data_IF_522230183797
#
_entry.id   IF_522230183797
#
_cell.length_a   1.000
_cell.length_b   1.000
_cell.length_c   1.000
_cell.angle_alpha   90.00
_cell.angle_beta   90.00
_cell.angle_gamma   90.00
#
_symmetry.space_group_name_H-M   'P 1'
#
loop_
_entity.id
_entity.type
_entity.pdbx_description
1 polymer ?
#
# COMPACT_ATOMS: atom_id res chain seq x y z
N UNK A 1 -9.13 4.64 -1.01
CA UNK A 1 -7.92 4.63 -1.61
C UNK A 1 -7.93 5.56 -2.81
N UNK A 2 -6.97 6.46 -2.98
CA UNK A 2 -6.57 7.76 -3.93
C UNK A 2 -5.55 6.50 -5.29
N UNK A 3 -5.57 6.57 -6.30
CA UNK A 3 -4.76 6.18 -7.61
C UNK A 3 -4.34 7.12 -8.48
N UNK A 4 -3.20 7.72 -7.97
CA UNK A 4 -2.43 9.05 -9.15
C UNK A 4 -1.37 8.54 -9.75
N UNK A 5 -1.78 9.06 -11.18
CA UNK A 5 -0.80 8.26 -12.12
C UNK A 5 0.19 9.35 -12.36
N UNK A 6 0.97 8.87 -12.43
CA UNK A 6 2.19 10.52 -13.16
C UNK A 6 3.16 9.97 -14.74
N UNK A 7 3.36 10.75 -15.22
CA UNK A 7 4.20 10.60 -16.66
C UNK A 7 4.97 9.63 -16.61
N UNK A 8 5.84 9.50 -15.57
CA UNK A 8 7.08 9.08 -15.10
C UNK A 8 7.37 8.83 -13.35
N UNK A 9 8.87 7.68 -13.50
CA UNK A 9 9.06 7.61 -12.55
C UNK A 9 9.28 8.88 -11.91
N UNK A 10 10.14 10.02 -12.06
CA UNK A 10 10.09 11.11 -11.62
C UNK A 10 9.28 11.84 -11.11
N UNK A 11 8.33 12.15 -11.79
CA UNK A 11 7.26 12.61 -11.50
C UNK A 11 6.18 12.27 -10.68
N UNK A 12 6.35 10.84 -10.47
CA UNK A 12 5.54 9.91 -9.46
C UNK A 12 6.64 10.61 -8.09
N UNK A 13 7.54 10.04 -7.82
CA UNK A 13 8.26 11.12 -7.19
C UNK A 13 8.25 12.28 -6.29
N UNK A 14 8.48 12.84 -7.42
CA UNK A 14 8.12 14.75 -6.79
C UNK A 14 6.62 14.75 -6.52
N UNK A 15 5.67 14.44 -6.92
CA UNK A 15 4.48 14.05 -6.69
C UNK A 15 4.30 13.87 -4.99
N UNK A 16 4.96 12.45 -4.43
CA UNK A 16 5.24 12.29 -3.37
C UNK A 16 5.95 13.20 -2.39
N UNK A 17 6.81 13.74 -2.44
CA UNK A 17 7.87 14.38 -1.72
C UNK A 17 7.37 15.73 -2.06
N UNK A 18 6.62 16.34 -2.55
CA UNK A 18 5.43 17.55 -2.25
C UNK A 18 4.47 17.47 -1.58
N UNK A 19 3.94 16.18 -1.36
CA UNK A 19 3.22 15.65 -1.02
C UNK A 19 3.25 15.65 0.78
N UNK A 20 4.50 14.77 0.89
CA UNK A 20 5.13 14.54 2.22
C UNK A 20 5.65 16.24 2.80
N UNK A 21 5.93 17.04 1.88
CA UNK A 21 6.24 18.48 2.72
C UNK A 21 4.78 19.14 3.04
N UNK A 22 4.33 19.03 2.12
CA UNK A 22 2.55 19.56 2.43
C UNK A 22 2.17 18.73 3.76
N UNK A 23 2.50 17.44 4.22
CA UNK A 23 1.86 17.09 5.28
C UNK A 23 2.46 17.34 6.86
N UNK A 24 3.68 17.84 6.43
CA UNK A 24 4.49 17.61 7.28
C UNK A 24 4.60 19.70 8.04
N UNK A 25 4.14 20.31 6.64
CA UNK A 25 4.03 21.89 7.22
C UNK A 25 2.82 21.84 7.40
N UNK A 26 1.73 21.26 7.67
CA UNK A 26 0.05 21.66 7.84
C UNK A 26 0.55 21.02 8.78
N UNK A 27 0.93 19.98 9.62
CA UNK A 27 0.81 19.01 10.75
C UNK A 27 1.72 20.18 11.26
N UNK A 28 2.36 21.22 11.33
CA UNK A 28 3.48 22.18 12.22
C UNK A 28 3.93 21.24 13.02
N UNK A 29 5.11 20.55 12.55
CA UNK A 29 5.86 19.44 14.21
C UNK A 29 6.44 20.67 15.22
N UNK A 30 6.53 20.34 16.53
CA UNK A 30 7.30 20.98 17.65
C UNK A 30 7.36 19.46 18.47
N UNK A 31 8.22 19.97 19.41
CA UNK A 31 9.39 18.68 20.21
C UNK A 31 8.17 17.65 21.05
N UNK A 32 7.06 18.91 21.52
CA UNK A 32 5.84 17.95 22.25
C UNK A 32 5.43 17.00 21.79
N UNK A 33 5.17 17.53 20.41
CA UNK A 33 4.10 16.78 19.24
C UNK A 33 4.80 16.90 17.71
N UNK A 34 5.67 15.53 17.77
CA UNK A 34 6.43 15.45 16.65
C UNK A 34 5.64 14.73 15.12
N UNK A 35 6.50 14.84 13.68
CA UNK A 35 5.44 14.43 12.86
C UNK A 35 6.07 12.89 12.64
N UNK A 36 5.27 11.89 12.77
CA UNK A 36 6.16 10.64 12.59
C UNK A 36 5.56 10.17 11.28
N UNK A 37 6.93 9.45 10.67
CA UNK A 37 6.74 9.24 9.45
C UNK A 37 7.57 7.87 9.40
N UNK A 38 6.78 7.02 8.57
CA UNK A 38 7.40 5.57 8.54
C UNK A 38 8.32 5.78 6.83
N UNK A 39 9.39 4.90 6.59
CA UNK A 39 10.42 5.00 5.30
C UNK A 39 10.38 3.76 5.14
N UNK A 40 10.43 3.69 3.85
CA UNK A 40 11.14 2.36 3.04
C UNK A 40 12.19 2.38 2.48
N UNK A 41 12.72 1.67 1.96
CA UNK A 41 14.22 1.27 1.32
C UNK A 41 14.33 0.98 -0.28
N UNK A 42 15.37 0.51 -0.90
CA UNK A 42 15.05 0.55 -2.06
C UNK A 42 15.07 1.38 -3.44
N UNK A 43 14.83 1.01 -4.52
CA UNK A 43 15.48 1.83 -5.68
C UNK A 43 14.25 2.90 -5.56
N UNK A 44 13.02 2.55 -5.48
CA UNK A 44 11.98 3.62 -5.93
C UNK A 44 12.10 4.93 -4.98
N UNK A 45 11.75 4.64 -3.63
CA UNK A 45 12.15 5.89 -2.97
C UNK A 45 13.17 6.75 -2.78
N UNK A 46 14.34 6.36 -3.83
CA UNK A 46 15.50 7.43 -4.10
C UNK A 46 15.37 8.79 -4.65
N UNK A 47 14.75 8.50 -5.65
CA UNK A 47 14.21 9.99 -6.17
C UNK A 47 13.63 10.66 -5.24
N UNK A 48 12.14 10.51 -4.22
CA UNK A 48 11.41 10.99 -3.55
C UNK A 48 12.38 11.75 -2.02
N UNK A 49 13.87 10.71 -1.57
CA UNK A 49 14.85 11.36 -0.99
C UNK A 49 15.44 12.42 -1.07
N UNK A 50 15.81 12.54 -2.66
CA UNK A 50 16.83 13.16 -3.54
C UNK A 50 15.85 14.83 -2.93
N UNK A 51 14.52 14.56 -3.80
CA UNK A 51 13.66 15.76 -3.68
C UNK A 51 13.52 16.51 -2.15
N UNK A 52 13.10 15.98 -1.30
CA UNK A 52 12.66 15.84 -0.05
C UNK A 52 14.82 16.72 0.71
N UNK A 53 15.77 16.02 0.45
CA UNK A 53 17.31 16.92 0.33
C UNK A 53 16.73 17.79 0.21
N UNK A 54 16.86 18.33 -1.38
CA UNK A 54 16.63 19.34 -2.09
C UNK A 54 15.86 20.63 -1.37
N UNK A 55 14.19 20.51 -1.04
CA UNK A 55 13.36 20.71 -0.12
C UNK A 55 14.04 21.66 1.39
N UNK A 56 14.44 20.51 2.08
CA UNK A 56 15.53 21.07 3.29
C UNK A 56 16.45 22.15 3.10
N UNK A 57 16.98 21.71 1.70
CA UNK A 57 18.50 22.89 1.25
C UNK A 57 17.68 24.28 0.98
N UNK A 58 16.64 24.29 0.24
CA UNK A 58 16.24 25.51 -0.36
C UNK A 58 14.95 25.86 1.18
N UNK A 59 15.04 25.34 2.32
CA UNK A 59 14.34 25.80 3.63
C UNK A 59 13.12 26.06 3.07
N UNK A 60 12.78 24.87 2.46
CA UNK A 60 11.25 24.71 2.36
C UNK A 60 10.79 24.32 3.75
N UNK A 61 11.26 23.22 4.35
CA UNK A 61 10.98 22.13 5.17
C UNK A 61 12.27 21.92 6.54
N UNK A 62 11.67 21.63 7.59
CA UNK A 62 12.81 20.88 8.79
C UNK A 62 12.35 19.44 9.10
N UNK A 63 13.47 19.21 8.79
CA UNK A 63 13.39 17.54 9.73
C UNK A 63 13.33 17.31 11.32
N UNK A 64 13.85 18.32 11.71
CA UNK A 64 14.34 18.65 13.14
C UNK A 64 13.30 17.66 14.29
N UNK A 65 11.67 18.29 13.95
CA UNK A 65 11.02 17.45 15.17
C UNK A 65 9.88 16.52 14.06
N UNK A 66 10.57 15.86 12.98
CA UNK A 66 10.12 14.38 13.09
C UNK A 66 10.58 13.33 13.10
N UNK A 67 10.26 12.24 13.66
CA UNK A 67 10.49 10.94 14.27
C UNK A 67 10.35 10.40 12.78
N UNK A 68 11.27 9.08 12.49
CA UNK A 68 11.12 8.15 11.73
C UNK A 68 11.22 6.86 12.02
N UNK A 69 10.46 5.64 11.61
CA UNK A 69 10.84 4.19 11.48
C UNK A 69 10.96 4.05 10.48
N UNK A 70 11.77 3.03 10.08
CA UNK A 70 11.68 2.36 8.45
C UNK A 70 10.89 1.09 8.99
N UNK A 71 10.81 0.23 7.96
CA UNK A 71 10.00 -1.02 7.35
C UNK A 71 10.62 -1.74 7.80
N UNK A 72 12.35 -2.34 7.47
CA UNK A 72 12.75 -3.23 7.75
C UNK A 72 14.21 -3.03 8.07
N UNK A 73 14.59 -4.33 8.31
CA UNK A 73 16.30 -4.38 8.31
C UNK A 73 16.83 -6.04 7.83
N UNK A 74 17.75 -6.11 7.06
CA UNK A 74 18.21 -7.48 7.42
C UNK A 74 18.74 -7.96 8.45
N UNK A 75 18.20 -9.64 8.57
CA UNK A 75 18.79 -10.07 10.08
C UNK A 75 20.34 -10.51 10.14
N UNK A 76 21.48 -10.85 10.24
CA UNK A 76 22.77 -11.01 10.37
C UNK A 76 23.84 -10.21 9.77
N UNK A 77 23.12 -9.27 9.20
CA UNK A 77 23.92 -8.35 8.18
C UNK A 77 24.93 -7.39 9.04
N UNK A 78 25.75 -6.88 9.30
CA UNK A 78 26.85 -5.85 9.85
C UNK A 78 25.87 -4.30 9.76
N UNK A 79 25.65 -4.05 10.96
CA UNK A 79 24.44 -2.36 10.83
C UNK A 79 25.78 -1.42 9.86
N UNK A 80 27.18 -1.54 9.69
CA UNK A 80 27.66 -0.77 8.68
C UNK A 80 27.96 -1.68 7.38
N UNK A 81 27.67 -2.66 7.32
CA UNK A 81 27.25 -3.58 5.58
C UNK A 81 26.81 -2.03 5.05
N UNK A 82 27.71 -1.65 3.92
CA UNK A 82 27.16 -1.15 2.97
C UNK A 82 25.68 -0.89 2.27
N UNK A 83 25.20 -2.40 1.90
CA UNK A 83 24.08 -2.69 1.85
C UNK A 83 22.70 -3.12 3.42
N UNK A 84 23.23 -2.89 4.27
CA UNK A 84 22.82 -2.86 5.39
C UNK A 84 21.83 -1.60 4.94
N UNK A 85 19.86 -1.65 5.81
CA UNK A 85 19.46 -0.73 5.48
C UNK A 85 19.74 0.50 6.57
N UNK A 86 20.32 0.43 7.90
CA UNK A 86 21.02 1.84 8.58
C UNK A 86 21.75 2.39 7.40
N UNK A 87 23.07 1.60 6.34
CA UNK A 87 23.72 2.27 5.74
C UNK A 87 23.04 3.08 4.92
N UNK A 88 22.04 2.43 4.23
CA UNK A 88 21.03 3.22 3.28
C UNK A 88 20.73 4.35 3.29
N UNK A 89 19.93 4.53 4.56
CA UNK A 89 19.28 5.40 5.07
C UNK A 89 19.92 6.73 5.37
N UNK A 90 21.13 6.31 5.96
CA UNK A 90 22.33 6.68 6.42
C UNK A 90 22.87 7.46 4.87
N UNK A 91 23.18 7.27 4.09
CA UNK A 91 23.75 7.22 2.88
C UNK A 91 22.66 8.10 2.03
N UNK A 92 21.32 7.82 1.68
CA UNK A 92 20.42 8.67 0.79
C UNK A 92 19.76 9.65 1.73
N UNK A 93 19.60 9.45 3.06
CA UNK A 93 18.60 10.46 3.54
C UNK A 93 19.45 11.11 4.61
N UNK A 94 19.53 10.62 5.96
CA UNK A 94 19.68 10.82 6.96
C UNK A 94 20.41 12.12 7.39
N UNK A 95 21.69 11.92 6.66
CA UNK A 95 23.37 12.96 6.53
C UNK A 95 22.83 13.55 5.91
N UNK A 96 21.56 14.25 5.26
CA UNK A 96 21.82 15.54 4.16
C UNK A 96 20.14 16.43 4.26
N UNK A 97 20.19 16.26 5.94
CA UNK A 97 19.20 17.09 6.68
C UNK A 97 18.91 17.47 8.23
N UNK A 98 18.51 17.72 8.96
CA UNK A 98 18.50 18.22 10.07
C UNK A 98 17.82 17.40 10.89
N UNK A 99 17.32 16.15 10.44
CA UNK A 99 16.70 14.96 11.13
C UNK A 99 17.87 14.45 12.73
N UNK A 100 16.96 14.80 14.27
CA UNK A 100 17.95 14.45 14.92
C UNK A 100 18.07 13.05 15.04
N UNK A 101 19.09 12.31 15.61
CA UNK A 101 19.70 11.32 15.57
C UNK A 101 18.73 10.45 16.54
N UNK A 102 18.37 10.45 17.79
CA UNK A 102 17.65 9.70 18.72
C UNK A 102 16.44 9.96 17.95
N UNK A 103 15.41 10.42 17.02
CA UNK A 103 14.55 10.64 16.24
C UNK A 103 14.46 9.68 15.18
N UNK A 104 15.74 8.69 14.62
CA UNK A 104 15.61 7.73 13.76
C UNK A 104 15.43 6.62 14.50
N UNK A 105 14.36 5.79 14.34
CA UNK A 105 14.14 4.63 14.70
C UNK A 105 14.76 3.51 13.13
N UNK A 106 15.56 2.55 13.53
CA UNK A 106 15.74 1.20 12.27
C UNK A 106 15.38 0.34 13.22
N UNK A 107 14.99 -1.04 12.53
CA UNK A 107 15.20 -2.55 13.46
C UNK A 107 16.19 -2.90 13.48
N UNK A 108 16.70 -3.65 14.64
CA UNK A 108 18.05 -4.15 14.80
C UNK A 108 18.32 -5.66 14.35
N UNK A 109 18.34 -5.85 13.37
CA UNK A 109 18.55 -6.97 12.49
C UNK A 109 19.78 -8.21 13.43
N UNK A 110 20.78 -7.34 14.04
CA UNK A 110 22.17 -8.13 15.24
C UNK A 110 21.41 -8.21 16.63
N UNK A 111 20.00 -8.02 17.11
CA UNK A 111 19.46 -7.80 18.21
C UNK A 111 19.68 -9.04 18.86
N UNK A 112 20.17 -9.53 20.00
CA UNK A 112 20.49 -11.08 20.77
C UNK A 112 18.86 -11.78 21.06
N UNK A 113 17.99 -11.17 20.88
CA UNK A 113 16.84 -11.74 20.83
C UNK A 113 15.86 -10.77 19.89
N UNK A 114 15.63 -11.27 18.69
CA UNK A 114 14.90 -10.66 17.85
C UNK A 114 13.23 -10.62 17.99
N UNK A 115 13.01 -11.48 18.95
CA UNK A 115 11.48 -11.29 18.72
C UNK A 115 10.77 -10.01 19.78
N UNK A 116 12.39 -9.81 20.73
CA UNK A 116 12.09 -8.69 21.80
C UNK A 116 12.43 -7.39 21.14
N UNK A 117 13.74 -7.61 20.68
CA UNK A 117 13.41 -6.24 19.51
C UNK A 117 12.35 -5.55 18.03
N UNK A 118 11.52 -6.52 17.61
CA UNK A 118 10.08 -6.57 17.26
C UNK A 118 8.79 -5.71 18.18
N UNK A 119 8.93 -6.52 19.51
CA UNK A 119 8.55 -5.93 20.05
C UNK A 119 8.47 -4.76 20.72
N UNK A 120 9.88 -4.50 21.06
CA UNK A 120 10.20 -3.00 21.57
C UNK A 120 10.22 -1.96 20.35
N UNK A 121 9.80 -2.60 19.29
CA UNK A 121 9.54 -1.47 18.15
C UNK A 121 8.14 -1.00 17.95
N UNK A 122 7.67 -2.14 18.04
CA UNK A 122 6.28 -1.95 18.09
C UNK A 122 5.40 -0.86 19.38
N UNK A 123 6.31 -1.05 20.89
CA UNK A 123 5.69 -0.17 21.40
C UNK A 123 6.42 1.23 21.45
N UNK A 124 7.52 1.25 20.79
CA UNK A 124 7.86 2.48 20.32
C UNK A 124 7.15 3.20 19.67
N UNK A 125 6.28 3.16 18.16
CA UNK A 125 5.52 3.63 17.42
C UNK A 125 4.51 3.82 18.69
N UNK A 126 3.68 3.14 19.22
CA UNK A 126 3.07 3.72 20.34
C UNK A 126 3.05 4.61 21.05
N UNK A 127 4.39 4.21 21.46
CA UNK A 127 5.05 5.49 22.56
C UNK A 127 4.90 7.36 21.87
N UNK A 128 4.79 7.22 20.82
CA UNK A 128 4.78 8.45 19.53
C UNK A 128 3.11 8.51 19.51
N UNK A 129 2.23 7.74 19.37
CA UNK A 129 1.07 8.01 19.40
C UNK A 129 0.53 7.64 17.83
N UNK A 130 1.58 6.32 17.08
CA UNK A 130 1.17 5.98 15.82
C UNK A 130 1.91 6.53 14.87
N UNK A 131 1.70 6.28 13.48
CA UNK A 131 2.74 6.60 13.00
C UNK A 131 1.54 7.97 11.50
N UNK A 132 2.16 9.12 11.71
CA UNK A 132 1.12 9.59 10.86
C UNK A 132 0.92 9.90 9.32
N UNK A 133 2.33 9.37 8.53
CA UNK A 133 2.39 9.05 7.54
C UNK A 133 3.15 7.96 7.54
N UNK A 134 2.69 6.88 6.62
CA UNK A 134 3.82 5.68 6.50
C UNK A 134 3.78 5.87 4.48
N UNK A 135 5.16 5.80 4.11
CA UNK A 135 5.77 5.75 3.01
C UNK A 135 6.35 4.62 2.76
N UNK A 136 5.38 3.82 1.72
CA UNK A 136 6.09 2.26 1.53
C UNK A 136 6.18 2.23 -0.46
N UNK A 137 6.94 1.04 -0.49
CA UNK A 137 7.52 0.52 -1.84
C UNK A 137 5.98 -0.81 -2.01
N UNK A 138 6.35 -1.10 -3.44
CA UNK A 138 6.12 -2.39 -3.67
C UNK A 138 6.48 -3.52 -3.96
N UNK A 139 6.83 -4.98 -3.94
CA UNK A 139 7.12 -5.40 -4.44
C UNK A 139 6.51 -5.95 -6.21
N UNK A 140 7.49 -7.03 -6.55
CA UNK A 140 6.68 -7.24 -7.49
C UNK A 140 5.83 -8.63 -7.84
N UNK A 141 5.33 -8.87 -6.77
CA UNK A 141 4.41 -9.62 -6.29
C UNK A 141 3.67 -9.31 -5.20
N UNK A 142 3.63 -8.04 -4.85
CA UNK A 142 2.55 -6.90 -4.26
C UNK A 142 2.96 -7.20 -2.56
N UNK A 143 3.95 -7.31 -2.67
CA UNK A 143 4.45 -7.25 -1.06
C UNK A 143 4.83 -6.03 -0.56
N UNK A 144 4.05 -5.56 0.32
CA UNK A 144 4.79 -4.61 1.45
C UNK A 144 5.57 -4.69 2.65
N UNK A 145 6.84 -4.19 2.83
CA UNK A 145 7.80 -4.35 3.15
C UNK A 145 8.26 -6.00 2.77
N UNK A 146 8.39 -6.22 3.79
CA UNK A 146 8.75 -7.45 4.13
C UNK A 146 7.80 -9.27 3.75
N UNK A 147 6.45 -8.14 4.23
CA UNK A 147 5.40 -9.33 4.13
C UNK A 147 5.15 -9.78 2.75
N UNK A 148 5.93 -10.77 2.58
CA UNK A 148 6.13 -12.22 1.49
C UNK A 148 4.71 -12.48 1.63
N UNK A 149 4.13 -13.14 0.31
CA UNK A 149 2.99 -13.97 -0.07
C UNK A 149 2.19 -14.86 0.94
N UNK A 150 1.71 -14.54 1.27
CA UNK A 150 0.80 -15.35 2.45
C UNK A 150 1.02 -14.81 3.84
N UNK A 151 1.65 -14.15 3.90
CA UNK A 151 1.70 -12.95 5.22
C UNK A 151 0.34 -13.34 5.93
N UNK A 152 0.49 -12.84 7.02
CA UNK A 152 -1.45 -12.44 7.83
C UNK A 152 -1.78 -11.02 7.73
N UNK A 153 -2.49 -10.56 7.28
CA UNK A 153 -2.79 -9.29 6.79
C UNK A 153 -3.17 -8.33 8.03
N UNK A 154 -3.40 -9.16 9.39
CA UNK A 154 -2.87 -9.20 10.48
C UNK A 154 -1.87 -8.76 11.28
N UNK A 155 -0.85 -9.06 10.86
CA UNK A 155 0.23 -9.08 11.14
C UNK A 155 1.30 -8.23 11.89
N UNK A 156 1.62 -8.25 12.92
CA UNK A 156 2.82 -7.25 13.41
C UNK A 156 4.07 -7.53 13.21
N UNK A 157 4.92 -6.43 13.90
CA UNK A 157 6.80 -6.44 13.57
C UNK A 157 6.93 -7.80 14.05
N UNK A 158 7.87 -8.67 13.15
CA UNK A 158 8.52 -10.01 13.08
C UNK A 158 9.62 -10.05 12.29
N UNK A 159 10.60 -11.37 12.85
CA UNK A 159 11.45 -11.69 11.98
C UNK A 159 10.54 -12.35 10.66
N UNK A 160 11.61 -12.62 9.40
CA UNK A 160 10.35 -13.06 8.08
C UNK A 160 11.65 -13.60 7.26
N UNK A 161 11.30 -14.78 6.61
CA UNK A 161 12.09 -15.45 5.81
C UNK A 161 12.28 -14.79 4.78
N UNK A 162 13.12 -14.45 4.00
CA UNK A 162 13.33 -13.47 2.07
C UNK A 162 12.31 -14.84 1.69
N UNK A 163 11.44 -14.41 0.43
CA UNK A 163 11.10 -15.48 -0.48
C UNK A 163 12.82 -15.49 -1.58
N UNK A 164 12.57 -16.63 -2.48
CA UNK A 164 13.54 -16.74 -3.69
C UNK A 164 13.44 -15.55 -4.09
N UNK A 165 12.08 -15.38 -4.98
CA UNK A 165 12.58 -14.40 -5.81
C UNK A 165 12.60 -12.58 -5.17
N UNK A 166 12.72 -12.58 -3.56
CA UNK A 166 12.88 -11.31 -3.35
C UNK A 166 14.55 -11.71 -3.43
N UNK A 167 14.72 -12.92 -2.85
CA UNK A 167 16.89 -12.92 -2.67
C UNK A 167 17.35 -12.23 -4.39
N UNK A 168 16.47 -13.42 -5.65
CA UNK A 168 17.30 -13.05 -6.77
C UNK A 168 17.22 -11.14 -7.12
N UNK A 169 15.77 -10.33 -6.95
CA UNK A 169 15.38 -8.92 -7.05
C UNK A 169 16.69 -8.37 -6.06
N UNK A 170 17.00 -8.41 -5.18
CA UNK A 170 18.38 -8.28 -4.09
C UNK A 170 19.73 -8.29 -4.56
N UNK A 171 19.45 -9.89 -5.05
CA UNK A 171 21.23 -10.12 -5.22
C UNK A 171 22.02 -9.28 -5.99
N UNK A 172 21.11 -8.06 -7.16
CA UNK A 172 21.83 -7.04 -7.76
C UNK A 172 22.61 -5.93 -6.66
N UNK A 173 22.37 -6.17 -5.49
CA UNK A 173 22.68 -5.32 -4.69
C UNK A 173 23.93 -6.12 -3.64
N UNK A 174 24.30 -7.11 -3.76
CA UNK A 174 25.29 -8.28 -3.50
C UNK A 174 26.21 -8.45 -4.41
N UNK A 175 26.61 -7.81 -5.48
CA UNK A 175 27.31 -8.32 -6.40
C UNK A 175 27.02 -9.44 -7.41
N UNK A 176 25.54 -8.92 -7.11
CA UNK A 176 24.75 -10.29 -8.41
C UNK A 176 25.00 -11.61 -7.73
N UNK A 177 25.34 -12.46 -6.48
CA UNK A 177 25.64 -12.99 -5.48
C UNK A 177 24.70 -13.31 -4.81
N UNK A 178 23.50 -14.35 -5.09
CA UNK A 178 22.46 -14.82 -4.48
C UNK A 178 22.64 -15.40 -2.85
N UNK A 179 23.57 -16.03 -2.68
CA UNK A 179 24.52 -16.74 -1.54
C UNK A 179 24.72 -15.00 -0.29
N UNK A 180 25.20 -14.13 -1.06
CA UNK A 180 25.53 -13.08 -0.10
C UNK A 180 24.09 -12.04 0.60
N UNK A 181 23.12 -12.53 -0.37
CA UNK A 181 21.96 -11.98 0.39
C UNK A 181 20.88 -12.89 1.63
N UNK A 182 21.16 -11.83 2.73
CA UNK A 182 20.82 -12.51 4.21
C UNK A 182 19.46 -13.05 3.58
N UNK A 183 19.20 -14.93 4.54
CA UNK A 183 17.98 -15.33 4.23
C UNK A 183 16.66 -14.92 4.83
N UNK A 184 16.71 -13.64 5.85
CA UNK A 184 15.65 -13.21 6.60
C UNK A 184 15.86 -11.36 7.25
N UNK A 185 14.95 -11.49 7.57
CA UNK A 185 14.65 -9.86 7.32
C UNK A 185 13.64 -9.32 8.76
N UNK A 186 13.81 -8.48 9.50
CA UNK A 186 12.99 -7.88 10.25
C UNK A 186 12.27 -7.20 10.00
N UNK A 187 10.78 -6.91 9.65
CA UNK A 187 10.13 -6.48 9.53
C UNK A 187 8.85 -6.04 9.91
N UNK A 188 7.95 -4.44 9.49
CA UNK A 188 6.91 -4.12 10.47
C UNK A 188 5.69 -4.91 9.40
N UNK A 189 5.00 -5.62 10.68
CA UNK A 189 3.50 -5.97 9.88
C UNK A 189 3.08 -5.13 8.83
N UNK A 190 2.02 -5.98 8.16
CA UNK A 190 0.69 -5.37 7.17
C UNK A 190 -0.03 -4.37 8.46
N UNK A 191 -0.50 -5.18 9.18
CA UNK A 191 -1.07 -4.48 10.32
C UNK A 191 -0.07 -3.27 11.02
N UNK A 192 0.59 -3.07 10.99
CA UNK A 192 1.18 -1.97 11.47
C UNK A 192 1.72 -1.16 10.53
N UNK A 193 1.47 -1.48 9.37
CA UNK A 193 1.13 -0.39 8.06
C UNK A 193 0.08 0.57 8.26
N UNK A 194 -0.74 -0.86 8.39
CA UNK A 194 -2.48 -0.21 8.04
C UNK A 194 -3.04 0.61 9.54
N UNK A 195 -1.99 0.80 10.63
CA UNK A 195 -2.06 1.47 11.86
C UNK A 195 -1.69 2.87 11.45
N UNK A 196 -0.98 3.42 10.44
CA UNK A 196 -0.77 4.45 9.93
C UNK A 196 -1.80 5.54 9.96
N UNK A 197 -1.94 6.87 10.39
CA UNK A 197 -3.09 7.38 9.92
C UNK A 197 -3.50 7.60 8.64
N UNK A 198 -1.64 7.72 7.38
CA UNK A 198 -2.13 7.86 6.03
C UNK A 198 -1.01 6.65 5.65
N UNK A 199 -1.55 6.21 4.64
CA UNK A 199 -0.05 4.89 3.51
C UNK A 199 -0.29 5.81 2.21
N UNK A 200 1.21 5.86 1.80
CA UNK A 200 1.57 6.21 0.39
C UNK A 200 2.05 5.38 0.38
N UNK A 201 2.11 4.82 -1.21
CA UNK A 201 2.72 3.47 -2.06
C UNK A 201 3.10 4.74 -3.24
N UNK A 202 4.68 4.26 -3.12
CA UNK A 202 5.51 4.31 -4.44
C UNK A 202 5.30 2.92 -5.53
N UNK A 203 4.86 3.14 -6.37
CA UNK A 203 5.07 1.79 -7.62
C UNK A 203 5.68 2.69 -9.15
N UNK A 204 6.92 1.90 -9.30
CA UNK A 204 7.02 2.66 -10.72
C UNK A 204 7.73 1.58 -11.88
N UNK A 205 7.21 1.51 -12.68
CA UNK A 205 7.77 0.69 -13.87
C UNK A 205 6.98 -0.49 -14.04
N UNK A 206 7.08 -1.11 -15.04
CA UNK A 206 6.12 -2.39 -16.01
C UNK A 206 6.31 -3.39 -15.19
N UNK A 207 7.48 -3.34 -14.36
CA UNK A 207 7.26 -4.72 -13.70
C UNK A 207 6.89 -4.58 -12.10
N UNK A 208 5.98 -3.86 -12.37
CA UNK A 208 4.63 -3.47 -11.05
C UNK A 208 3.55 -3.36 -11.18
N UNK A 209 3.25 -3.14 -12.87
CA UNK A 209 2.01 -3.47 -13.46
C UNK A 209 0.80 -4.56 -13.00
N UNK A 210 1.33 -6.04 -12.53
CA UNK A 210 0.72 -7.01 -12.11
C UNK A 210 -0.01 -6.95 -10.51
N UNK A 211 1.22 -6.51 -9.91
CA UNK A 211 0.86 -6.28 -8.98
C UNK A 211 -0.21 -5.14 -8.20
N UNK A 212 0.18 -4.48 -9.07
CA UNK A 212 -1.29 -3.40 -8.79
C UNK A 212 -2.12 -3.48 -9.45
N UNK A 213 -2.56 -4.42 -10.75
CA UNK A 213 -3.54 -4.56 -10.75
C UNK A 213 -4.04 -5.81 -9.65
N UNK A 214 -3.27 -6.42 -9.40
CA UNK A 214 -4.08 -7.65 -8.17
C UNK A 214 -4.42 -6.59 -6.93
N UNK A 215 -3.98 -5.33 -6.55
CA UNK A 215 -4.06 -4.99 -5.39
C UNK A 215 -4.93 -3.98 -5.55
N UNK A 216 -4.90 -3.35 -6.77
CA UNK A 216 -6.36 -2.49 -6.81
C UNK A 216 -7.64 -3.07 -7.53
N UNK A 217 -7.35 -3.89 -8.33
CA UNK A 217 -8.46 -4.50 -9.51
C UNK A 217 -8.87 -5.70 -8.49
N UNK A 218 -7.82 -6.46 -8.27
CA UNK A 218 -8.36 -7.72 -7.25
C UNK A 218 -9.17 -7.65 -6.24
N UNK A 219 -9.55 -8.79 -5.62
CA UNK A 219 -9.87 -8.87 -4.42
C UNK A 219 -8.72 -8.81 -2.68
N UNK A 220 -8.87 -8.19 -1.63
CA UNK A 220 -8.40 -8.62 -0.56
C UNK A 220 -7.95 -9.85 -0.20
N UNK A 221 -6.29 -9.94 -0.50
CA UNK A 221 -5.79 -11.24 -0.50
C UNK A 221 -4.17 -11.35 0.14
N UNK A 222 -4.04 -12.23 1.31
CA UNK A 222 -2.62 -12.55 1.78
C UNK A 222 -1.60 -12.76 0.32
N UNK A 223 -1.74 -13.39 -0.73
CA UNK A 223 -1.03 -13.66 -1.81
C UNK A 223 -0.01 -12.27 -1.83
N UNK A 224 -1.24 -10.94 -2.40
CA UNK A 224 -0.57 -9.88 -2.55
C UNK A 224 -0.87 -8.95 -1.49
N UNK A 225 -0.34 -8.35 -0.64
CA UNK A 225 -0.33 -8.02 1.07
C UNK A 225 -0.88 -6.37 0.60
N UNK A 226 -0.09 -6.33 -0.63
CA UNK A 226 -0.47 -4.56 -0.69
C UNK A 226 -2.23 -4.35 -0.76
N UNK A 227 -3.26 -5.62 -1.71
CA UNK A 227 -4.39 -5.45 -1.63
C UNK A 227 -4.85 -4.88 0.04
N UNK A 228 -4.24 -5.16 0.94
CA UNK A 228 -4.66 -4.25 2.31
C UNK A 228 -5.64 -3.19 2.12
N UNK A 229 -4.75 -1.88 0.99
CA UNK A 229 -5.15 -1.24 1.41
C UNK A 229 -5.85 -0.85 0.89
N UNK A 230 -6.84 -1.46 0.40
CA UNK A 230 -8.30 -1.35 -0.27
C UNK A 230 -9.40 -1.46 1.62
N UNK A 231 -8.62 -1.99 2.32
CA UNK A 231 -9.43 -1.77 3.77
C UNK A 231 -8.98 -0.43 4.42
N UNK A 232 -8.18 0.01 3.99
CA UNK A 232 -7.08 1.38 4.88
C UNK A 232 -8.15 3.07 4.59
N UNK A 233 -8.41 3.00 5.64
CA UNK A 233 -9.24 4.80 5.65
C UNK A 233 -8.74 5.67 4.81
N UNK A 234 -7.34 5.98 4.55
CA UNK A 234 -6.86 7.05 4.08
C UNK A 234 -5.41 6.50 3.36
N UNK A 235 -5.49 5.51 2.21
CA UNK A 235 -4.43 5.50 1.34
C UNK A 235 -4.13 6.00 -0.05
N UNK A 236 -2.92 5.68 -0.53
CA UNK A 236 -2.47 6.69 -1.28
C UNK A 236 -1.88 5.67 -2.13
N UNK A 237 -1.80 5.57 -3.49
CA UNK A 237 -0.98 4.32 -4.43
C UNK A 237 -0.70 5.25 -5.80
N UNK A 238 0.52 6.02 -5.41
CA UNK A 238 1.28 7.46 -6.82
C UNK A 238 2.35 6.00 -7.84
N UNK A 239 1.81 6.10 -9.44
CA UNK A 239 2.38 5.37 -10.05
C UNK A 239 2.65 5.86 -11.34
N UNK A 240 3.74 5.23 -11.76
CA UNK A 240 3.75 6.04 -13.52
C UNK A 240 3.11 5.33 -14.33
N UNK A 241 2.91 5.80 -15.50
CA UNK A 241 2.32 5.24 -16.64
C UNK A 241 2.36 3.48 -17.02
N UNK A 242 3.76 3.23 -17.19
CA UNK A 242 4.38 2.07 -17.19
C UNK A 242 3.52 1.02 -16.08
N UNK A 243 3.47 1.36 -14.66
CA UNK A 243 3.41 0.65 -13.66
C UNK A 243 1.85 0.31 -14.00
N UNK A 244 1.11 0.58 -14.89
CA UNK A 244 -0.54 0.52 -15.56
C UNK A 244 -0.81 -0.24 -16.61
N UNK A 245 0.03 -0.83 -17.00
CA UNK A 245 -0.03 -1.52 -17.94
C UNK A 245 -1.06 -2.76 -18.31
N UNK A 246 -1.23 -3.51 -16.78
CA UNK A 246 -1.91 -4.55 -16.30
C UNK A 246 -3.49 -4.25 -16.31
N UNK A 247 -3.67 -2.87 -15.91
CA UNK A 247 -4.83 -1.99 -15.40
C UNK A 247 -5.70 -2.05 -16.36
N UNK A 248 -6.86 -2.28 -15.96
CA UNK A 248 -8.30 -2.12 -17.01
C UNK A 248 -8.05 -0.47 -17.28
N UNK A 249 -8.65 0.02 -18.64
CA UNK A 249 -8.74 1.71 -19.53
C UNK A 249 -9.42 2.25 -18.43
N UNK A 250 -10.92 1.34 -18.08
CA UNK A 250 -11.65 2.24 -17.32
C UNK A 250 -11.31 2.60 -15.94
N UNK A 251 -10.16 1.60 -15.29
CA UNK A 251 -9.79 1.62 -13.95
C UNK A 251 -8.81 3.33 -13.91
N UNK A 252 -8.08 3.30 -14.99
CA UNK A 252 -6.37 4.23 -15.12
C UNK A 252 -7.82 5.74 -15.53
N UNK A 253 -8.51 5.48 -16.17
CA UNK A 253 -9.73 6.84 -16.99
C UNK A 253 -10.59 7.27 -15.79
N UNK A 254 -10.85 6.20 -14.38
CA UNK A 254 -11.43 6.90 -13.75
C UNK A 254 -10.76 7.68 -12.25
N UNK A 255 -9.80 7.23 -12.36
CA UNK A 255 -8.78 7.82 -11.75
C UNK A 255 -7.88 9.36 -11.92
N UNK A 256 -7.56 9.05 -13.21
CA UNK A 256 -7.25 10.48 -14.08
C UNK A 256 -8.55 11.47 -13.88
N UNK A 257 -9.50 10.89 -14.15
CA UNK A 257 -10.63 11.98 -13.58
C UNK A 257 -11.13 12.27 -12.30
N UNK A 258 -11.01 11.49 -11.80
CA UNK A 258 -10.96 11.99 -9.55
C UNK A 258 -9.97 12.83 -9.56
N UNK A 259 -8.44 12.15 -9.55
CA UNK A 259 -7.43 13.25 -9.84
C UNK A 259 -7.50 15.01 -10.16
N UNK A 260 -7.77 14.86 -11.56
CA UNK A 260 -8.35 16.28 -12.64
C UNK A 260 -9.16 17.20 -11.21
N UNK A 261 -10.22 16.28 -10.73
CA UNK A 261 -11.00 17.34 -9.91
C UNK A 261 -10.85 17.69 -8.43
N UNK A 262 -9.67 16.52 -7.77
CA UNK A 262 -8.91 17.30 -6.39
C UNK A 262 -7.81 18.16 -7.15
N UNK A 263 -6.87 18.03 -7.79
CA UNK A 263 -6.33 19.25 -8.36
C UNK A 263 -7.14 20.70 -8.34
N UNK A 264 -8.32 20.45 -8.99
CA UNK A 264 -9.31 21.76 -8.85
C UNK A 264 -9.58 22.13 -7.94
N UNK A 265 -10.61 21.39 -7.00
CA UNK A 265 -10.39 21.49 -5.67
C UNK A 265 -9.61 22.09 -4.60
N UNK A 266 -8.41 21.81 -4.60
CA UNK A 266 -7.56 22.32 -3.56
C UNK A 266 -6.88 23.25 -3.81
N UNK A 267 -7.34 23.84 -5.33
CA UNK A 267 -7.35 25.66 -5.58
C UNK A 267 -8.21 26.28 -5.47
N UNK A 268 -9.46 25.38 -4.30
CA UNK A 268 -10.87 25.90 -4.15
C UNK A 268 -11.25 25.30 -2.96
N UNK A 269 -10.31 26.10 -1.86
CA UNK A 269 -10.82 26.16 -0.11
C UNK A 269 -12.31 24.57 -0.35
N UNK A 270 -11.97 23.44 0.61
CA UNK A 270 -12.74 22.88 0.73
C UNK A 270 -14.10 23.04 1.13
N UNK A 271 -14.82 22.77 0.19
CA UNK A 271 -16.34 22.40 0.11
C UNK A 271 -16.80 23.48 0.94
N UNK A 272 -17.40 24.59 0.08
CA UNK A 272 -18.81 25.66 0.60
C UNK A 272 -19.98 25.20 0.28
N UNK A 273 -20.38 24.00 -0.56
CA UNK A 273 -20.88 23.58 -1.77
C UNK A 273 -22.21 22.38 -1.30
N UNK A 274 -21.78 21.78 -0.42
CA UNK A 274 -22.97 20.63 0.27
C UNK A 274 -23.74 20.85 0.77
N UNK A 275 -24.23 22.21 1.10
CA UNK A 275 -25.25 23.26 1.96
C UNK A 275 -26.38 23.54 0.63
N UNK A 276 -25.81 23.57 -0.52
CA UNK A 276 -26.52 23.80 -1.69
C UNK A 276 -27.38 22.97 -2.37
N UNK A 277 -27.41 21.49 -2.32
CA UNK A 277 -27.70 20.29 -3.16
C UNK A 277 -29.02 20.38 -2.18
N UNK A 278 -29.14 20.62 -1.03
CA UNK A 278 -30.40 20.14 -0.36
C UNK A 278 -31.68 21.25 -0.84
N UNK A 279 -31.90 22.23 -1.44
CA UNK A 279 -32.33 23.30 -1.51
C UNK A 279 -32.94 23.69 -3.22
N UNK A 280 -32.32 22.20 -3.93
CA UNK A 280 -33.75 21.93 -5.13
C UNK A 280 -33.85 20.46 -5.14
N UNK A 281 -34.93 20.37 -4.25
CA UNK A 281 -36.22 19.00 -4.56
C UNK A 281 -37.04 19.91 -3.31
N UNK A 282 -37.89 20.50 -4.09
CA UNK A 282 -39.43 21.02 -4.04
C UNK A 282 -39.94 21.01 -5.38
N UNK A 283 -40.23 19.95 -5.69
CA UNK A 283 -40.67 19.21 -6.89
C UNK A 283 -42.03 18.59 -6.50
N UNK A 284 -43.04 18.77 -6.83
CA UNK A 284 -44.56 18.55 -6.09
C UNK A 284 -44.66 17.13 -5.78
N UNK A 285 -45.44 17.12 -5.05
CA UNK A 285 -46.08 15.46 -4.12
C UNK A 285 -46.98 15.32 -5.54
N UNK A 286 -46.72 14.15 -6.18
CA UNK A 286 -47.46 12.69 -6.83
C UNK A 286 -46.46 11.85 -6.82
N UNK A 287 -46.82 10.48 -6.31
CA UNK A 287 -46.42 9.33 -6.45
C UNK A 287 -47.28 9.14 -7.81
N UNK A 288 -46.22 8.87 -8.52
CA UNK A 288 -47.22 7.81 -10.21
C UNK A 288 -47.87 6.76 -9.13
N UNK A 289 -49.11 6.31 -9.70
CA UNK A 289 -49.75 5.01 -9.56
C UNK A 289 -49.09 3.45 -9.99
N UNK A 290 -48.83 3.04 -8.83
CA UNK A 290 -48.82 1.25 -8.24
C UNK A 290 -49.43 0.79 -10.03
N UNK A 291 -48.59 0.01 -10.51
CA UNK A 291 -49.16 -1.20 -11.74
C UNK A 291 -50.09 -1.95 -10.72
N UNK A 292 -51.39 -1.60 -11.29
CA UNK A 292 -52.79 -2.80 -10.76
C UNK A 292 -52.37 -3.76 -11.46
N UNK A 293 -52.31 -5.14 -10.70
CA UNK A 293 -52.49 -6.55 -10.88
C UNK A 293 -53.66 -6.86 -11.20
N UNK A 294 -54.50 -7.06 -12.33
CA UNK A 294 -55.80 -7.12 -12.59
C UNK A 294 -55.98 -8.86 -12.21
N UNK A 295 -56.73 -9.44 -10.95
CA UNK A 295 -57.01 -10.41 -10.86
C UNK A 295 -58.20 -10.57 -11.88
N UNK A 296 -58.25 -11.18 -12.80
CA UNK A 296 -59.64 -12.03 -13.58
C UNK A 296 -59.30 -12.56 -14.67
N UNK A 297 -59.49 -13.82 -14.74
CA UNK A 297 -59.03 -14.78 -15.97
C UNK A 297 -59.00 -16.50 -15.15
N UNK A 298 -59.77 -16.98 -15.22
CA UNK A 298 -59.81 -18.29 -14.80
C UNK A 298 -59.37 -19.07 -15.75
N UNK A 299 -58.66 -19.97 -15.60
CA UNK A 299 -58.11 -21.02 -16.08
C UNK A 299 -57.75 -22.30 -14.76
N UNK A 300 -58.28 -23.28 -14.81
CA UNK A 300 -58.39 -24.53 -13.64
C UNK A 300 -56.50 -25.29 -14.25
N UNK A 301 -55.88 -25.17 -13.15
CA UNK A 301 -54.47 -26.12 -13.29
C UNK A 301 -53.75 -26.56 -12.10
N UNK A 302 -53.78 -27.23 -11.46
CA UNK A 302 -53.26 -28.08 -10.39
C UNK A 302 -51.31 -27.61 -10.29
N UNK A 303 -50.98 -27.19 -9.50
CA UNK A 303 -49.70 -27.48 -8.84
C UNK A 303 -49.33 -28.62 -8.61
N UNK A 304 -47.97 -28.83 -9.38
CA UNK A 304 -47.31 -30.30 -9.18
C UNK A 304 -46.28 -29.92 -10.35
N UNK A 305 -45.06 -30.43 -9.50
CA UNK A 305 -43.59 -30.28 -9.64
C UNK A 305 -43.25 -31.33 -10.82
N UNK A 306 -42.71 -30.99 -11.96
CA UNK A 306 -41.36 -31.73 -12.70
C UNK A 306 -40.52 -31.02 -13.88
N UNK A 307 -39.40 -31.02 -13.68
CA UNK A 307 -38.34 -31.19 -15.11
C UNK A 307 -37.03 -29.58 -15.26
N UNK A 308 -36.54 -29.90 -14.09
CA UNK A 308 -34.97 -29.43 -14.35
C UNK A 308 -34.56 -30.32 -14.73
N UNK A 309 -34.53 -31.39 -15.44
CA UNK A 309 -33.20 -32.36 -15.67
C UNK A 309 -33.29 -32.01 -17.50
N UNK A 310 -32.80 -31.62 -18.51
CA UNK A 310 -32.58 -31.96 -20.00
C UNK A 310 -31.55 -31.08 -20.79
N UNK A 311 -30.67 -30.34 -19.63
CA UNK A 311 -29.70 -29.66 -21.34
C UNK A 311 -28.18 -30.00 -20.94
N UNK A 312 -27.94 -31.24 -20.96
CA UNK A 312 -26.23 -31.76 -21.00
C UNK A 312 -27.08 -32.68 -22.18
N UNK A 313 -26.08 -32.50 -23.61
CA UNK A 313 -25.52 -33.15 -24.37
C UNK A 313 -24.09 -33.32 -24.54
N UNK A 314 -23.81 -34.46 -25.11
CA UNK A 314 -22.73 -35.49 -24.55
C UNK A 314 -21.19 -36.01 -25.20
N UNK A 315 -20.92 -36.35 -24.28
CA UNK A 315 -19.47 -37.22 -24.31
C UNK A 315 -17.95 -36.80 -24.50
N UNK A 316 -17.27 -36.40 -23.58
CA UNK A 316 -15.83 -36.98 -23.76
C UNK A 316 -15.50 -37.93 -22.28
N UNK A 317 -15.35 -38.91 -22.30
CA UNK A 317 -14.79 -39.99 -21.02
C UNK A 317 -13.42 -39.53 -20.43
N UNK A 318 -12.98 -38.91 -19.12
CA UNK A 318 -11.84 -38.98 -18.70
C UNK A 318 -12.32 -39.63 -17.08
N UNK A 319 -11.52 -40.87 -17.27
CA UNK A 319 -11.64 -41.46 -16.23
C UNK A 319 -10.80 -41.13 -15.06
N UNK A 320 -11.51 -41.30 -13.66
CA UNK A 320 -10.96 -41.08 -12.32
C UNK A 320 -10.51 -42.18 -11.70
N UNK A 321 -9.02 -41.74 -11.60
CA UNK A 321 -8.52 -43.35 -10.71
C UNK A 321 -8.74 -43.02 -8.86
N UNK A 322 -9.19 -43.70 -8.52
CA UNK A 322 -9.81 -44.06 -7.44
C UNK A 322 -8.04 -44.87 -6.80
N UNK A 323 -7.49 -44.32 -5.72
CA UNK A 323 -6.29 -45.19 -4.95
C UNK A 323 -7.13 -46.25 -3.78
N UNK A 324 -6.91 -47.51 -3.61
CA UNK A 324 -7.75 -48.08 -2.23
C UNK A 324 -6.55 -48.16 -1.48
N UNK A 325 -6.93 -47.87 -0.42
CA UNK A 325 -6.67 -47.85 1.09
C UNK A 325 -6.18 -49.24 1.77
N UNK A 326 -5.24 -49.75 2.02
CA UNK A 326 -4.65 -51.03 2.83
C UNK A 326 -3.76 -51.73 2.07
N UNK A 327 -2.58 -51.73 1.90
CA UNK A 327 -1.72 -52.94 2.99
C UNK A 327 -0.12 -52.16 3.48
#
# INVERSE_FOLDING_TARGET
MRLVIQEGPLEASNYIAEYIISRILAFNPSEEKPFVLGLPTGSSPIYIYKSLINAYKASRISFRHVVTFNMDEYVGLPRDHPESYCSFMHRNLFKHIDIQPQNIHLLNGNAPNLFVECQEYEDKIKSFGGIELFLGGVGTDGHIAFNEPGSSLSSRTRVKSLAYETRIANARFFDDDIDAVPDMALTVGVQTVMDAREVVIIATGASKALALQQAVEGGVSHLCTLSCLQLHSRSMVVVDEDATLEMKVKTVNVSLMIESFSSITNGLQYFKGVAKTIKQKEFSGQLPPSPTLTADGDDDGDLKPDNMASRISPVTRVRSVTFPTNM
#
